data_IF_061313306431
#
_entry.id   IF_061313306431
#
_cell.length_a   1.000
_cell.length_b   1.000
_cell.length_c   1.000
_cell.angle_alpha   90.00
_cell.angle_beta   90.00
_cell.angle_gamma   90.00
#
_symmetry.space_group_name_H-M   'P 1'
#
loop_
_entity.id
_entity.type
_entity.pdbx_description
1 polymer ?
#
# COMPACT_ATOMS: atom_id res chain seq x y z
N UNK A 1 1.45 12.87 -12.06
CA UNK A 1 0.11 14.30 -11.93
C UNK A 1 0.24 14.64 -10.12
N UNK A 2 0.39 15.84 -10.72
CA UNK A 2 0.54 16.92 -9.11
C UNK A 2 -0.82 17.38 -8.74
N UNK A 3 -1.85 16.46 -8.94
CA UNK A 3 -2.93 16.51 -8.23
C UNK A 3 -3.33 14.97 -6.89
N UNK A 4 -2.40 14.00 -7.36
CA UNK A 4 -2.43 13.01 -6.52
C UNK A 4 -1.65 13.56 -4.80
N UNK A 5 -0.77 13.77 -5.02
CA UNK A 5 -0.13 14.27 -3.72
C UNK A 5 -1.10 15.52 -2.83
N UNK A 6 -1.97 16.27 -3.42
CA UNK A 6 -2.69 17.03 -2.75
C UNK A 6 -4.19 16.64 -2.03
N UNK A 7 -4.58 15.34 -2.66
CA UNK A 7 -5.86 13.85 -2.29
C UNK A 7 -4.90 13.24 -1.61
N UNK A 8 -4.11 13.35 -1.30
CA UNK A 8 -3.20 12.14 -0.04
C UNK A 8 -2.95 12.88 0.88
N UNK A 9 -2.52 13.95 1.05
CA UNK A 9 -2.20 14.81 2.02
C UNK A 9 -3.65 15.24 2.86
N UNK A 10 -4.53 15.78 1.97
CA UNK A 10 -5.55 16.35 2.42
C UNK A 10 -6.54 14.29 2.87
N UNK A 11 -6.52 13.64 2.70
CA UNK A 11 -6.52 12.03 3.39
C UNK A 11 -6.51 11.98 5.23
N UNK A 12 -4.77 12.48 5.13
CA UNK A 12 -4.43 12.89 6.50
C UNK A 12 -5.17 13.54 7.12
N UNK A 13 -5.47 14.75 6.22
CA UNK A 13 -6.06 16.05 6.77
C UNK A 13 -7.40 15.24 7.31
N UNK A 14 -8.03 15.05 6.45
CA UNK A 14 -9.41 14.78 6.45
C UNK A 14 -9.47 13.35 7.73
N UNK A 15 -8.63 12.44 8.21
CA UNK A 15 -8.09 11.30 9.63
C UNK A 15 -8.35 12.30 10.36
N UNK A 16 -7.19 13.30 10.57
CA UNK A 16 -7.21 13.83 11.19
C UNK A 16 -8.45 14.98 11.96
N UNK A 17 -9.20 15.57 11.03
CA UNK A 17 -9.86 16.80 11.30
C UNK A 17 -11.67 15.77 11.78
N UNK A 18 -11.62 14.40 11.29
CA UNK A 18 -12.58 13.65 12.02
C UNK A 18 -12.65 12.86 13.34
N UNK A 19 -10.95 12.77 13.41
CA UNK A 19 -11.06 12.14 14.66
C UNK A 19 -11.99 12.70 16.25
N UNK A 20 -12.93 12.13 16.58
CA UNK A 20 -13.74 11.89 17.54
C UNK A 20 -13.42 10.97 18.44
N UNK A 21 -12.07 11.14 19.40
CA UNK A 21 -11.72 10.64 20.05
C UNK A 21 -11.68 11.03 22.08
N UNK A 22 -11.74 10.19 22.99
CA UNK A 22 -12.32 11.03 24.39
C UNK A 22 -10.36 11.27 24.53
N UNK A 23 -9.46 10.40 23.95
CA UNK A 23 -8.23 11.27 24.19
C UNK A 23 -7.19 11.86 23.35
N UNK A 24 -6.38 12.71 23.30
CA UNK A 24 -6.08 13.31 22.04
C UNK A 24 -4.37 12.19 22.02
N UNK A 25 -4.15 11.15 22.67
CA UNK A 25 -3.23 10.49 22.26
C UNK A 25 -3.77 9.49 20.84
N UNK A 26 -5.11 9.28 21.16
CA UNK A 26 -5.99 8.47 20.62
C UNK A 26 -6.52 8.59 19.21
N UNK A 27 -6.21 9.75 18.95
CA UNK A 27 -5.66 10.53 17.27
C UNK A 27 -4.67 9.95 16.52
N UNK A 28 -3.94 9.49 17.34
CA UNK A 28 -2.94 8.26 16.43
C UNK A 28 -3.08 7.06 15.99
N UNK A 29 -3.29 6.68 15.06
CA UNK A 29 -3.76 5.23 14.53
C UNK A 29 -2.06 3.84 14.12
N UNK A 30 -2.07 3.17 14.31
CA UNK A 30 -1.04 2.51 14.15
C UNK A 30 -0.07 2.59 12.40
N UNK A 31 0.90 2.49 12.85
CA UNK A 31 1.54 3.17 11.36
C UNK A 31 1.11 2.29 10.08
N UNK A 32 1.15 0.77 10.22
CA UNK A 32 0.14 0.51 9.32
C UNK A 32 -0.86 0.79 8.64
N UNK A 33 -1.69 1.78 9.27
CA UNK A 33 -2.64 1.99 8.81
C UNK A 33 -3.04 3.44 8.71
N UNK A 34 -1.79 4.41 8.75
CA UNK A 34 -1.90 5.91 8.92
C UNK A 34 -1.84 5.99 7.01
N UNK A 35 -1.51 4.87 6.18
CA UNK A 35 -1.21 5.97 4.87
C UNK A 35 -2.92 5.56 4.41
N UNK A 36 -3.53 4.54 5.08
CA UNK A 36 -5.06 4.29 4.27
C UNK A 36 -5.94 5.41 3.92
N UNK A 37 -5.98 6.74 4.88
CA UNK A 37 -6.75 7.31 4.74
C UNK A 37 -6.40 8.57 3.42
N UNK A 38 -4.73 8.59 3.58
CA UNK A 38 -4.27 9.41 2.43
C UNK A 38 -4.26 8.58 0.81
N UNK A 39 -3.74 7.31 0.77
CA UNK A 39 -3.84 6.57 -0.35
C UNK A 39 -5.43 6.12 -0.88
N UNK A 40 -6.43 6.08 -0.21
CA UNK A 40 -7.66 5.82 -0.34
C UNK A 40 -8.36 7.29 -1.50
N UNK A 41 -7.80 8.04 -0.75
CA UNK A 41 -8.42 9.74 -1.24
C UNK A 41 -7.90 9.64 -2.87
N UNK A 42 -6.60 9.31 -2.94
CA UNK A 42 -5.85 9.28 -4.06
C UNK A 42 -6.65 8.87 -5.33
N UNK A 43 -7.51 7.67 -5.29
CA UNK A 43 -8.28 6.93 -5.91
C UNK A 43 -9.31 8.66 -6.50
N UNK A 44 -9.80 8.93 -5.97
CA UNK A 44 -10.39 10.01 -6.24
C UNK A 44 -10.50 11.36 -7.45
N UNK A 45 -8.98 11.26 -7.21
CA UNK A 45 -7.94 12.21 -7.80
C UNK A 45 -8.23 12.21 -9.24
N UNK A 46 -8.21 10.97 -10.01
CA UNK A 46 -8.29 10.23 -11.35
C UNK A 46 -9.66 9.83 -11.24
N UNK A 47 -10.98 10.09 -11.08
CA UNK A 47 -12.25 9.65 -11.17
C UNK A 47 -12.58 10.56 -12.16
N UNK A 48 -13.25 9.94 -13.27
CA UNK A 48 -13.89 10.81 -14.73
C UNK A 48 -14.80 12.27 -13.96
N UNK A 49 -15.43 11.83 -13.17
CA UNK A 49 -16.43 12.96 -12.56
C UNK A 49 -15.62 13.99 -11.71
N UNK A 50 -14.65 13.69 -10.96
CA UNK A 50 -14.03 14.81 -10.36
C UNK A 50 -12.57 15.23 -11.14
N UNK A 51 -12.15 14.67 -12.23
CA UNK A 51 -11.66 15.28 -13.06
C UNK A 51 -12.09 16.16 -14.05
N UNK A 52 -13.88 16.23 -14.25
CA UNK A 52 -14.48 17.02 -14.98
C UNK A 52 -14.57 18.76 -14.21
N UNK A 53 -14.50 18.63 -13.01
CA UNK A 53 -14.69 19.88 -12.09
C UNK A 53 -13.00 20.74 -12.07
N UNK A 54 -12.08 19.88 -11.91
CA UNK A 54 -11.00 20.56 -11.78
C UNK A 54 -9.93 20.59 -12.73
N UNK A 55 -10.33 19.42 -13.65
CA UNK A 55 -8.86 19.25 -15.15
C UNK A 55 -9.46 20.05 -16.02
N UNK A 56 -9.62 21.58 -15.78
CA UNK A 56 -9.91 22.44 -16.75
C UNK A 56 -8.87 23.26 -17.37
N UNK A 57 -8.96 23.42 -18.84
CA UNK A 57 -7.88 24.54 -19.27
C UNK A 57 -8.15 26.19 -18.97
N UNK A 58 -7.02 26.08 -18.56
CA UNK A 58 -6.52 27.85 -18.37
C UNK A 58 -6.56 28.60 -18.84
N UNK A 59 -6.38 28.45 -20.28
CA UNK A 59 -6.42 29.04 -21.64
C UNK A 59 -8.25 29.36 -21.74
N UNK A 60 -8.53 28.23 -22.12
CA UNK A 60 -10.06 28.04 -23.18
C UNK A 60 -11.54 27.64 -22.31
N UNK A 61 -11.30 27.67 -20.72
CA UNK A 61 -12.14 26.81 -20.03
C UNK A 61 -12.75 25.58 -20.13
N UNK A 62 -12.14 25.20 -21.18
CA UNK A 62 -12.69 24.12 -21.48
C UNK A 62 -12.18 22.76 -20.48
N UNK A 63 -13.17 21.90 -20.05
CA UNK A 63 -13.06 20.58 -19.64
C UNK A 63 -12.17 20.07 -19.82
N UNK A 64 -11.63 18.99 -19.21
CA UNK A 64 -10.70 18.07 -19.87
C UNK A 64 -11.52 17.20 -20.79
N UNK A 65 -11.03 16.70 -22.05
CA UNK A 65 -11.50 15.99 -23.26
C UNK A 65 -11.62 14.49 -22.56
N UNK A 66 -12.78 13.17 -22.28
CA UNK A 66 -12.52 12.46 -22.49
C UNK A 66 -11.57 11.25 -22.84
N UNK A 67 -10.71 11.69 -24.04
CA UNK A 67 -9.78 10.83 -24.38
C UNK A 67 -8.25 10.92 -23.66
N UNK A 68 -8.68 11.84 -23.03
CA UNK A 68 -7.22 12.51 -21.73
C UNK A 68 -7.61 11.38 -20.81
N UNK A 69 -9.06 11.41 -20.26
CA UNK A 69 -9.47 10.89 -18.95
C UNK A 69 -9.10 9.53 -19.48
N UNK A 70 -9.44 8.71 -20.16
CA UNK A 70 -8.99 7.40 -20.56
C UNK A 70 -7.22 7.33 -20.63
N UNK A 71 -6.72 8.19 -21.11
CA UNK A 71 -5.03 7.92 -21.42
C UNK A 71 -4.80 8.21 -19.87
N UNK A 72 -5.40 8.66 -19.01
CA UNK A 72 -4.70 8.71 -17.62
C UNK A 72 -5.09 7.78 -16.58
N UNK A 73 -5.99 7.18 -17.15
CA UNK A 73 -6.35 5.70 -16.49
C UNK A 73 -5.73 4.33 -17.05
N UNK A 74 -5.12 4.48 -18.28
CA UNK A 74 -4.41 3.46 -18.69
C UNK A 74 -3.33 3.92 -18.38
N UNK A 75 -2.56 4.94 -18.57
CA UNK A 75 -1.11 5.12 -17.84
C UNK A 75 -0.87 4.80 -16.49
N UNK A 76 -1.94 4.87 -15.75
CA UNK A 76 -1.97 4.17 -14.46
C UNK A 76 -1.38 2.62 -13.73
N UNK A 77 -1.45 1.95 -15.11
CA UNK A 77 -1.56 0.94 -15.44
C UNK A 77 -0.15 0.44 -16.07
N UNK A 78 0.71 1.21 -16.34
CA UNK A 78 1.46 1.42 -16.95
C UNK A 78 2.85 1.00 -16.73
N UNK A 79 3.86 -0.26 -16.43
CA UNK A 79 4.96 -0.55 -16.04
C UNK A 79 4.76 -0.79 -14.37
N UNK A 80 3.35 -1.23 -14.38
CA UNK A 80 3.30 -1.32 -12.40
C UNK A 80 4.19 -2.76 -12.16
N UNK A 81 4.45 -3.19 -12.58
CA UNK A 81 5.19 -4.28 -12.51
C UNK A 81 7.17 -3.88 -12.02
N UNK A 82 7.25 -3.06 -12.63
CA UNK A 82 8.69 -2.69 -12.22
C UNK A 82 8.19 -1.54 -10.93
N UNK A 83 7.23 -0.59 -10.77
CA UNK A 83 7.20 -0.15 -9.72
C UNK A 83 6.75 -0.23 -8.46
N UNK A 84 5.86 -1.78 -8.62
CA UNK A 84 5.38 -2.49 -7.27
C UNK A 84 6.92 -3.16 -6.93
N UNK A 85 7.67 -3.65 -7.77
CA UNK A 85 8.59 -4.37 -7.31
C UNK A 85 9.61 -3.37 -6.72
N UNK A 86 10.30 -2.49 -7.20
CA UNK A 86 10.97 -1.21 -6.98
C UNK A 86 10.58 -0.87 -5.35
N UNK A 87 9.48 -0.66 -5.12
CA UNK A 87 8.46 -0.46 -3.72
C UNK A 87 8.65 -1.67 -2.48
N UNK A 88 8.60 -2.76 -3.16
CA UNK A 88 8.54 -4.30 -1.99
C UNK A 88 10.38 -4.14 -1.82
N UNK A 89 10.99 -4.18 -2.84
CA UNK A 89 12.50 -4.06 -2.74
C UNK A 89 12.71 -3.06 -1.57
N UNK A 90 12.40 -2.00 -1.17
CA UNK A 90 12.63 -0.94 -0.36
C UNK A 90 12.02 -1.54 0.68
N UNK A 91 10.90 -1.89 1.14
CA UNK A 91 10.47 -2.60 1.71
C UNK A 91 11.07 -3.76 2.64
N UNK A 92 12.01 -4.84 1.49
CA UNK A 92 12.60 -6.05 2.03
C UNK A 92 13.89 -4.89 2.66
N UNK A 93 14.71 -4.37 1.78
CA UNK A 93 15.94 -4.04 2.68
C UNK A 93 15.66 -2.92 3.68
N UNK A 94 14.47 -2.55 3.78
CA UNK A 94 13.99 -1.95 5.44
C UNK A 94 14.03 -3.08 6.48
N UNK A 95 13.52 -4.14 6.09
CA UNK A 95 13.31 -4.86 7.08
C UNK A 95 14.41 -5.61 7.43
N UNK A 96 15.64 -5.41 6.63
CA UNK A 96 17.14 -6.38 6.96
C UNK A 96 17.96 -5.79 7.34
N UNK A 97 17.45 -4.28 7.26
CA UNK A 97 18.66 -3.65 7.96
C UNK A 97 18.11 -3.57 9.82
N UNK A 98 17.05 -3.42 9.90
CA UNK A 98 16.14 -3.57 11.34
C UNK A 98 16.36 -5.12 11.79
N UNK A 99 16.86 -5.79 10.72
CA UNK A 99 16.85 -7.25 11.90
C UNK A 99 18.14 -7.09 11.93
N UNK A 100 18.84 -6.65 12.12
CA UNK A 100 20.28 -6.74 12.85
C UNK A 100 20.25 -6.79 13.99
N UNK A 101 20.83 -8.03 14.83
CA UNK A 101 20.54 -7.76 16.75
C UNK A 101 21.66 -7.97 17.70
N UNK A 102 22.98 -7.66 16.49
CA UNK A 102 24.35 -7.80 17.09
C UNK A 102 25.26 -6.71 16.20
N UNK A 103 25.32 -5.42 16.38
CA UNK A 103 26.43 -4.67 15.79
C UNK A 103 27.44 -5.12 15.50
N UNK A 104 27.63 -5.36 14.06
CA UNK A 104 29.19 -5.51 13.62
C UNK A 104 29.06 -4.76 12.56
N UNK A 105 30.65 -4.02 12.56
CA UNK A 105 30.87 -3.06 11.29
C UNK A 105 30.57 -3.40 9.72
N UNK A 106 30.15 -3.34 9.36
CA UNK A 106 30.06 -4.10 7.47
C UNK A 106 29.87 -2.54 6.66
N UNK A 107 30.35 -2.85 5.25
CA UNK A 107 29.92 -2.18 4.24
C UNK A 107 28.69 -1.87 4.01
N UNK A 108 27.82 -0.78 3.67
CA UNK A 108 26.77 -0.36 3.70
C UNK A 108 26.00 -0.70 2.21
N UNK A 109 27.15 -0.64 1.23
CA UNK A 109 26.82 -1.04 -0.35
C UNK A 109 26.63 -2.01 -0.21
N UNK A 110 27.41 -3.31 0.24
CA UNK A 110 27.72 -4.88 0.01
C UNK A 110 26.93 -4.83 0.89
N UNK A 111 26.31 -4.64 1.91
CA UNK A 111 24.99 -5.30 2.60
C UNK A 111 23.68 -5.31 1.96
N UNK A 112 23.79 -4.21 1.44
CA UNK A 112 22.64 -3.54 0.61
C UNK A 112 22.65 -4.23 -0.92
N UNK A 113 24.08 -4.69 -1.44
CA UNK A 113 23.47 -5.03 -2.82
C UNK A 113 23.34 -7.00 -2.62
N UNK A 114 23.81 -7.20 -1.31
CA UNK A 114 23.53 -8.65 -0.87
C UNK A 114 21.99 -8.95 -0.45
N UNK A 115 20.92 -7.32 0.17
CA UNK A 115 19.72 -8.01 0.24
C UNK A 115 19.03 -7.64 -1.03
N UNK A 116 19.50 -6.71 -1.59
CA UNK A 116 18.32 -7.05 -3.05
C UNK A 116 18.98 -8.13 -4.03
N UNK A 117 20.04 -8.26 -4.45
CA UNK A 117 20.59 -8.81 -5.43
C UNK A 117 20.75 -10.01 -5.11
N UNK A 118 22.00 -10.33 -4.13
CA UNK A 118 22.23 -11.90 -3.44
C UNK A 118 20.94 -12.17 -3.08
N UNK A 119 20.41 -12.12 -2.02
CA UNK A 119 19.44 -12.80 -0.99
C UNK A 119 18.02 -12.87 -1.77
N UNK A 120 17.92 -12.04 -2.53
CA UNK A 120 16.31 -11.81 -3.30
C UNK A 120 16.84 -11.90 -4.93
N UNK A 121 17.65 -11.86 -5.49
CA UNK A 121 17.68 -12.66 -6.70
C UNK A 121 16.64 -10.87 -7.31
N UNK A 122 16.84 -9.94 -7.06
CA UNK A 122 16.26 -8.83 -8.02
C UNK A 122 17.09 -8.14 -9.38
N UNK A 123 16.45 -8.17 -10.31
CA UNK A 123 17.15 -8.28 -11.52
C UNK A 123 18.06 -6.97 -11.31
N UNK A 124 19.18 -7.00 -12.02
CA UNK A 124 20.56 -5.43 -11.68
C UNK A 124 19.38 -3.98 -12.51
N UNK A 125 18.33 -4.20 -13.28
CA UNK A 125 17.84 -3.10 -13.98
C UNK A 125 16.78 -2.30 -13.32
N UNK A 126 16.56 -3.07 -11.79
CA UNK A 126 15.54 -2.76 -10.67
C UNK A 126 16.69 -2.09 -9.96
N UNK A 127 16.84 -0.65 -9.62
CA UNK A 127 17.60 -0.37 -8.43
C UNK A 127 17.05 -0.11 -6.94
N UNK A 128 17.23 -0.01 -6.03
CA UNK A 128 16.48 0.08 -4.91
C UNK A 128 16.41 1.87 -4.74
N UNK A 129 14.95 1.84 -4.61
CA UNK A 129 14.16 3.31 -4.69
C UNK A 129 14.80 4.31 -3.92
N UNK A 130 15.35 3.85 -2.58
CA UNK A 130 16.56 4.35 -1.80
C UNK A 130 17.42 3.89 -1.70
N UNK A 131 18.87 4.15 -1.61
CA UNK A 131 20.14 3.56 -0.85
C UNK A 131 20.34 3.87 0.44
N UNK A 132 20.37 3.37 1.77
CA UNK A 132 20.63 3.38 2.85
C UNK A 132 21.02 4.82 3.23
N UNK A 133 22.15 5.41 2.42
CA UNK A 133 23.10 6.58 3.04
C UNK A 133 21.83 7.64 2.91
N UNK A 134 20.81 7.23 2.43
CA UNK A 134 20.15 8.84 2.50
C UNK A 134 18.36 7.79 2.29
N UNK A 135 18.31 6.91 2.96
CA UNK A 135 16.59 6.53 3.32
C UNK A 135 16.10 6.97 4.13
N UNK A 136 15.90 8.48 4.00
CA UNK A 136 15.63 9.54 5.51
C UNK A 136 14.36 8.45 6.65
N UNK A 137 13.35 8.48 5.16
CA UNK A 137 12.12 7.61 5.61
C UNK A 137 12.35 6.07 6.31
N UNK A 138 13.24 5.53 6.56
CA UNK A 138 13.24 4.44 7.72
C UNK A 138 14.45 4.56 8.99
N UNK A 139 15.21 5.92 9.03
CA UNK A 139 16.52 6.27 9.54
C UNK A 139 16.10 7.71 10.97
N UNK A 140 14.87 8.55 10.14
CA UNK A 140 14.20 9.43 10.97
C UNK A 140 13.18 9.71 10.34
N UNK A 141 12.48 9.20 9.11
CA UNK A 141 11.06 9.52 8.95
C UNK A 141 9.90 8.78 9.84
N UNK A 142 10.16 8.10 10.68
CA UNK A 142 9.26 6.71 11.48
C UNK A 142 8.62 6.05 10.55
N UNK A 143 9.51 5.62 9.86
CA UNK A 143 9.24 4.29 9.15
C UNK A 143 10.23 3.34 9.24
N UNK A 144 10.99 2.86 10.14
CA UNK A 144 11.92 1.98 10.55
C UNK A 144 11.10 0.64 10.72
N UNK A 145 11.75 -0.61 10.04
CA UNK A 145 10.97 -1.48 10.01
C UNK A 145 9.51 -1.61 9.50
N UNK A 146 8.88 -0.42 8.85
CA UNK A 146 7.74 0.01 8.62
C UNK A 146 7.21 0.89 6.98
N UNK A 147 8.55 0.41 5.89
CA UNK A 147 8.04 0.87 4.67
C UNK A 147 7.22 0.55 4.06
N UNK A 148 7.00 -1.14 4.34
CA UNK A 148 6.11 -1.77 3.93
C UNK A 148 4.62 -1.43 4.10
N UNK A 149 4.47 -0.06 4.78
CA UNK A 149 3.34 0.70 5.28
C UNK A 149 2.57 0.74 3.74
N UNK A 150 3.41 1.70 2.98
CA UNK A 150 2.71 1.79 1.62
C UNK A 150 1.74 0.62 0.77
N UNK A 151 2.63 -0.77 0.93
CA UNK A 151 2.13 -1.39 -0.13
C UNK A 151 1.11 -2.21 1.05
N UNK A 152 0.86 -2.44 2.40
CA UNK A 152 -0.41 -2.70 2.99
C UNK A 152 -1.28 -1.82 2.72
N UNK A 153 -0.95 -0.58 2.84
CA UNK A 153 -2.06 0.73 3.02
C UNK A 153 -2.39 0.92 1.42
N UNK A 154 -1.68 0.28 0.38
CA UNK A 154 -2.50 0.15 -1.09
C UNK A 154 -3.32 -0.88 -1.13
N UNK A 155 -3.27 -2.24 -0.81
CA UNK A 155 -4.29 -3.05 -0.82
C UNK A 155 -5.45 -2.94 0.02
N UNK A 156 -5.02 -2.29 1.76
CA UNK A 156 -6.69 -1.53 2.12
C UNK A 156 -7.49 -0.66 1.65
N UNK A 157 -6.54 0.17 1.00
CA UNK A 157 -7.21 1.38 0.09
C UNK A 157 -7.81 1.50 -1.29
N UNK A 158 -6.88 -0.11 -1.90
CA UNK A 158 -7.56 -0.08 -3.09
C UNK A 158 -9.30 -1.30 -3.28
N UNK A 159 -8.84 -2.08 -1.87
CA UNK A 159 -10.33 -2.77 -1.85
C UNK A 159 -11.32 -1.89 -1.18
N UNK A 160 -11.25 -0.84 0.08
CA UNK A 160 -11.91 -0.06 0.63
C UNK A 160 -12.68 0.56 -0.57
N UNK A 161 -11.60 1.06 -1.58
CA UNK A 161 -12.55 2.16 -2.76
C UNK A 161 -13.67 1.33 -3.59
N UNK A 162 -13.35 0.03 -3.42
CA UNK A 162 -13.88 -0.85 -4.20
C UNK A 162 -15.38 -1.26 -3.68
N UNK A 163 -15.48 -1.19 -2.04
CA UNK A 163 -16.85 -0.71 -1.95
C UNK A 163 -17.64 0.42 -2.22
N UNK A 164 -17.24 1.66 -2.87
CA UNK A 164 -17.78 2.30 -3.37
C UNK A 164 -18.17 1.97 -4.89
N UNK A 165 -17.13 1.79 -5.21
CA UNK A 165 -17.38 0.45 -6.66
C UNK A 165 -18.32 0.03 -6.88
N UNK A 166 -18.59 -0.85 -5.98
CA UNK A 166 -19.80 -1.95 -6.05
C UNK A 166 -21.14 -1.16 -6.03
N UNK A 167 -21.57 -0.09 -5.60
CA UNK A 167 -22.25 0.65 -5.34
C UNK A 167 -23.14 1.06 -6.42
N UNK A 168 -21.92 1.12 -7.20
CA UNK A 168 -22.23 1.68 -9.10
C UNK A 168 -22.14 3.54 -8.86
N UNK A 169 -21.87 3.95 -7.26
CA UNK A 169 -21.72 5.86 -7.23
C UNK A 169 -20.37 5.86 -6.15
N UNK A 170 -19.73 6.10 -6.66
CA UNK A 170 -18.04 6.59 -6.00
C UNK A 170 -18.44 7.77 -5.20
N UNK A 171 -19.80 8.16 -5.59
CA UNK A 171 -19.79 9.20 -4.12
C UNK A 171 -20.86 8.44 -3.16
N UNK A 172 -21.42 7.02 -3.05
CA UNK A 172 -22.27 7.00 -2.70
C UNK A 172 -22.35 7.55 -0.85
N UNK A 173 -23.18 8.00 -0.35
CA UNK A 173 -23.55 9.02 1.13
C UNK A 173 -23.33 7.98 2.17
N UNK A 174 -24.13 6.43 1.82
CA UNK A 174 -24.01 5.41 2.98
C UNK A 174 -22.52 4.66 3.04
N UNK A 175 -21.75 4.68 2.21
CA UNK A 175 -20.49 3.82 1.96
C UNK A 175 -19.41 5.10 2.74
N UNK A 176 -20.00 6.44 2.38
CA UNK A 176 -18.88 7.34 2.88
C UNK A 176 -19.06 7.63 4.49
N UNK A 177 -20.54 7.39 4.72
CA UNK A 177 -20.73 7.50 6.25
C UNK A 177 -20.27 6.10 6.96
N UNK A 178 -20.04 5.13 6.34
CA UNK A 178 -19.10 4.17 7.39
C UNK A 178 -18.15 4.39 7.22
N UNK A 179 -17.19 4.97 6.19
CA UNK A 179 -15.57 5.33 5.73
C UNK A 179 -15.45 6.48 6.83
N UNK A 180 -16.25 7.36 7.05
CA UNK A 180 -16.29 8.60 8.18
C UNK A 180 -16.23 8.07 9.36
N UNK A 181 -17.07 6.82 10.11
CA UNK A 181 -17.22 6.56 10.94
C UNK A 181 -15.61 5.64 11.19
N UNK A 182 -15.28 5.22 10.36
CA UNK A 182 -14.02 4.41 10.10
C UNK A 182 -12.51 5.66 10.98
N UNK A 183 -12.84 6.42 10.14
CA UNK A 183 -11.71 7.94 10.08
C UNK A 183 -12.28 8.78 11.45
N UNK A 184 -13.23 8.69 12.45
CA UNK A 184 -13.92 9.08 13.66
C UNK A 184 -13.11 8.30 14.62
N UNK A 185 -12.98 6.90 14.65
CA UNK A 185 -12.32 6.18 15.58
C UNK A 185 -11.15 6.28 16.30
N UNK A 186 -9.89 7.13 15.18
CA UNK A 186 -8.73 7.42 15.37
C UNK A 186 -8.39 5.65 15.85
N UNK A 187 -7.08 6.03 16.60
CA UNK A 187 -6.46 4.35 17.42
C UNK A 187 -7.28 3.85 18.70
N UNK A 188 -9.07 3.88 18.45
CA UNK A 188 -9.22 3.71 19.97
C UNK A 188 -9.71 2.54 19.79
N UNK A 189 -9.42 1.70 18.45
CA UNK A 189 -9.54 0.37 18.40
C UNK A 189 -8.35 0.09 17.21
N UNK A 190 -7.96 -1.68 17.29
CA UNK A 190 -6.69 -1.82 16.18
C UNK A 190 -7.30 -1.47 14.40
N UNK A 191 -7.00 -1.24 13.87
CA UNK A 191 -7.14 -0.81 12.42
C UNK A 191 -7.47 -1.61 11.84
N UNK A 192 -7.56 -3.00 11.87
CA UNK A 192 -7.90 -4.03 11.03
C UNK A 192 -9.15 -4.04 11.72
N UNK A 193 -9.47 -4.21 13.02
CA UNK A 193 -10.98 -3.97 13.08
C UNK A 193 -11.69 -3.23 12.83
N UNK A 194 -11.35 -1.56 12.85
CA UNK A 194 -12.20 -1.02 11.93
C UNK A 194 -11.93 -0.72 11.04
N UNK A 195 -11.62 -1.39 9.75
CA UNK A 195 -11.59 -1.72 8.43
C UNK A 195 -12.58 -2.49 8.03
N UNK A 196 -12.45 -3.89 9.10
CA UNK A 196 -13.74 -5.04 9.06
C UNK A 196 -15.12 -4.37 9.75
N UNK A 197 -14.98 -3.47 10.53
CA UNK A 197 -16.61 -2.69 10.88
C UNK A 197 -16.86 -2.13 9.67
N UNK A 198 -15.63 -1.34 8.89
CA UNK A 198 -15.98 -0.75 7.72
C UNK A 198 -16.30 -1.73 6.77
N UNK A 199 -15.46 -2.35 5.91
CA UNK A 199 -15.79 -3.01 5.00
C UNK A 199 -16.99 -5.14 4.87
N UNK A 200 -16.82 -4.94 6.29
CA UNK A 200 -17.74 -6.31 6.29
C UNK A 200 -16.92 -7.67 6.53
N UNK A 201 -15.30 -7.49 6.21
CA UNK A 201 -14.53 -8.82 5.48
C UNK A 201 -13.03 -8.08 5.96
N UNK A 202 -11.85 -9.01 5.72
CA UNK A 202 -10.98 -9.13 5.37
C UNK A 202 -10.38 -7.90 4.04
N UNK A 203 -9.23 -7.43 4.30
CA UNK A 203 -8.91 -6.73 2.87
C UNK A 203 -8.43 -7.71 1.74
N UNK A 204 -9.18 -8.01 0.56
CA UNK A 204 -8.70 -8.22 -0.54
C UNK A 204 -7.51 -7.77 -1.62
N UNK A 205 -6.31 -8.35 -1.48
CA UNK A 205 -5.36 -7.79 -2.20
C UNK A 205 -5.50 -8.25 -3.45
N UNK A 206 -6.12 -9.08 -4.32
CA UNK A 206 -6.93 -8.83 -5.99
C UNK A 206 -6.97 -7.58 -6.37
N UNK A 207 -7.84 -6.72 -5.56
CA UNK A 207 -8.22 -5.61 -5.52
C UNK A 207 -7.23 -4.72 -5.84
N UNK A 208 -6.05 -4.43 -5.32
CA UNK A 208 -4.59 -3.93 -5.76
C UNK A 208 -4.20 -4.41 -6.93
N UNK A 209 -4.10 -5.88 -6.69
CA UNK A 209 -3.52 -6.38 -8.28
C UNK A 209 -3.92 -5.81 -9.55
N UNK A 210 -5.64 -5.82 -9.60
CA UNK A 210 -6.79 -5.30 -10.33
C UNK A 210 -6.30 -4.05 -11.29
N UNK A 211 -6.01 -3.04 -9.88
CA UNK A 211 -5.93 -1.63 -10.06
C UNK A 211 -4.35 -1.71 -10.77
N UNK A 212 -3.41 -2.22 -10.39
CA UNK A 212 -2.48 -2.54 -10.68
C UNK A 212 -2.40 -2.43 -12.32
N UNK A 213 -3.27 -3.33 -13.14
CA UNK A 213 -2.93 -4.10 -14.18
C UNK A 213 -2.14 -5.38 -13.96
N UNK A 214 -1.72 -5.63 -12.83
CA UNK A 214 -1.23 -7.39 -12.35
C UNK A 214 -1.69 -9.07 -12.32
N UNK A 215 -3.50 -8.23 -12.53
CA UNK A 215 -4.24 -8.86 -12.58
C UNK A 215 -5.53 -9.08 -13.66
N UNK A 216 -6.42 -9.59 -14.01
CA UNK A 216 -7.32 -9.46 -14.57
C UNK A 216 -8.65 -9.63 -14.03
N UNK A 217 -9.29 -8.97 -13.76
CA UNK A 217 -10.63 -8.79 -12.81
C UNK A 217 -11.61 -10.69 -12.91
N UNK A 218 -11.29 -10.91 -11.53
CA UNK A 218 -11.82 -12.25 -11.71
C UNK A 218 -13.42 -12.29 -11.17
N UNK A 219 -14.18 -13.38 -11.83
CA UNK A 219 -15.54 -13.56 -11.50
C UNK A 219 -15.93 -12.69 -9.79
N UNK A 220 -16.84 -13.23 -9.54
CA UNK A 220 -17.14 -12.71 -7.80
C UNK A 220 -16.97 -14.23 -7.26
N UNK A 221 -16.08 -14.36 -7.10
CA UNK A 221 -16.26 -15.85 -5.48
C UNK A 221 -16.25 -15.05 -4.93
N UNK A 222 -17.34 -15.87 -3.74
CA UNK A 222 -17.39 -15.74 -2.36
C UNK A 222 -16.05 -15.69 -1.13
N UNK A 223 -16.19 -14.27 -0.92
CA UNK A 223 -15.02 -14.66 -0.33
C UNK A 223 -14.15 -15.98 0.96
N UNK A 224 -15.09 -16.47 0.95
CA UNK A 224 -14.52 -17.74 1.79
C UNK A 224 -13.76 -19.06 0.82
N UNK A 225 -13.52 -18.96 -0.32
CA UNK A 225 -13.24 -19.55 -1.00
C UNK A 225 -11.11 -19.55 -1.13
N UNK A 226 -10.75 -18.34 -0.05
CA UNK A 226 -9.58 -18.02 0.08
C UNK A 226 -8.87 -18.51 0.88
N UNK A 227 -9.00 -19.63 1.47
CA UNK A 227 -8.03 -20.42 2.28
C UNK A 227 -6.54 -20.75 0.70
N UNK A 228 -5.60 -19.63 1.28
CA UNK A 228 -4.73 -19.83 0.96
C UNK A 228 -3.46 -21.23 1.40
N UNK A 229 -3.21 -21.94 0.51
CA UNK A 229 -2.28 -22.38 1.69
C UNK A 229 -1.23 -22.46 1.35
N UNK A 230 -0.98 -22.38 2.87
CA UNK A 230 0.73 -21.94 4.02
C UNK A 230 1.62 -22.86 3.30
N UNK A 231 2.39 -22.17 2.32
CA UNK A 231 3.49 -22.65 2.05
C UNK A 231 5.19 -22.50 2.66
N UNK A 232 5.06 -23.44 3.56
CA UNK A 232 6.33 -23.51 4.40
C UNK A 232 7.22 -24.07 3.83
N UNK A 233 8.27 -22.45 3.52
CA UNK A 233 9.50 -22.24 2.84
C UNK A 233 10.86 -23.66 3.72
N UNK A 234 11.00 -24.24 3.36
CA UNK A 234 12.15 -24.55 3.61
C UNK A 234 13.60 -24.04 3.83
N UNK A 235 14.33 -23.81 4.36
CA UNK A 235 15.55 -22.48 4.58
C UNK A 235 16.34 -22.58 3.34
N UNK A 236 16.63 -23.89 2.56
CA UNK A 236 17.79 -23.75 1.75
C UNK A 236 17.60 -23.87 0.00
N UNK A 237 16.82 -23.62 -0.80
CA UNK A 237 16.57 -23.22 -1.85
C UNK A 237 16.95 -21.93 -2.48
N UNK A 238 17.77 -21.96 -3.10
CA UNK A 238 19.08 -21.32 -4.13
C UNK A 238 17.95 -20.68 -5.03
N UNK A 239 17.11 -19.54 -5.21
CA UNK A 239 16.17 -18.95 -6.71
C UNK A 239 16.78 -19.19 -7.74
N UNK A 240 16.37 -20.09 -8.64
CA UNK A 240 16.53 -20.01 -10.30
C UNK A 240 16.13 -18.65 -10.39
N UNK A 241 17.49 -18.10 -11.08
CA UNK A 241 17.79 -16.84 -11.87
C UNK A 241 16.74 -17.08 -13.13
N UNK A 242 15.40 -16.40 -13.45
CA UNK A 242 14.59 -16.16 -14.92
C UNK A 242 13.46 -15.70 -13.84
N UNK A 243 13.28 -14.34 -13.70
CA UNK A 243 11.82 -13.52 -13.02
C UNK A 243 11.54 -12.99 -14.41
N UNK A 244 11.19 -13.54 -15.41
CA UNK A 244 10.39 -12.74 -16.54
C UNK A 244 8.93 -12.58 -16.68
N UNK A 245 8.23 -13.23 -15.63
CA UNK A 245 6.77 -13.22 -15.84
C UNK A 245 6.14 -12.85 -14.50
N UNK A 246 4.83 -12.63 -15.20
CA UNK A 246 3.73 -11.90 -14.19
C UNK A 246 3.18 -12.85 -13.03
N UNK A 247 4.17 -13.98 -13.09
CA UNK A 247 3.58 -14.76 -11.75
C UNK A 247 4.52 -15.24 -11.01
N UNK A 248 5.52 -14.21 -11.44
CA UNK A 248 7.20 -13.86 -10.04
C UNK A 248 6.35 -12.83 -9.31
N UNK A 249 6.19 -11.58 -9.87
CA UNK A 249 5.75 -10.52 -9.36
C UNK A 249 4.23 -10.75 -8.05
N UNK A 250 3.30 -12.12 -8.61
CA UNK A 250 2.89 -12.47 -7.26
C UNK A 250 2.95 -13.66 -6.63
N UNK A 251 4.14 -14.11 -6.31
CA UNK A 251 4.98 -15.12 -5.95
C UNK A 251 5.83 -14.32 -5.09
N UNK A 252 6.31 -13.26 -5.41
CA UNK A 252 7.07 -12.47 -4.29
C UNK A 252 5.80 -11.26 -3.76
N UNK A 253 4.69 -11.28 -3.97
CA UNK A 253 3.92 -10.34 -2.73
C UNK A 253 3.14 -11.52 -1.86
N UNK A 254 3.28 -12.49 -2.60
CA UNK A 254 2.32 -13.82 -1.44
C UNK A 254 3.51 -14.08 -0.25
N UNK A 255 4.80 -14.40 -0.99
CA UNK A 255 5.88 -14.27 -0.17
C UNK A 255 5.50 -12.97 0.93
N UNK A 256 5.82 -11.90 0.70
CA UNK A 256 5.91 -10.39 1.45
C UNK A 256 4.41 -11.25 2.54
N UNK A 257 3.61 -11.15 2.19
CA UNK A 257 2.14 -11.35 2.46
C UNK A 257 2.24 -12.24 3.92
N UNK A 258 2.90 -13.19 3.69
CA UNK A 258 2.93 -14.31 4.77
C UNK A 258 3.68 -14.37 6.11
N UNK A 259 4.90 -13.60 5.56
CA UNK A 259 5.66 -13.19 6.66
C UNK A 259 5.11 -12.39 7.71
N UNK A 260 4.06 -11.45 7.01
CA UNK A 260 3.67 -10.57 8.12
C UNK A 260 2.32 -11.29 8.89
N UNK A 261 2.23 -12.12 8.90
CA UNK A 261 1.34 -13.03 9.71
C UNK A 261 1.94 -13.68 11.04
N UNK A 262 3.12 -13.42 11.36
CA UNK A 262 3.85 -13.93 12.64
C UNK A 262 3.13 -13.56 13.79
N UNK A 263 3.23 -13.67 15.07
CA UNK A 263 3.11 -13.45 16.12
C UNK A 263 3.44 -12.39 16.94
N UNK A 264 3.05 -11.03 16.69
CA UNK A 264 3.60 -10.02 17.46
C UNK A 264 2.40 -10.21 18.53
N UNK A 265 3.45 -10.73 19.55
CA UNK A 265 3.16 -10.44 21.23
C UNK A 265 3.37 -9.70 21.92
N UNK A 266 2.56 -8.51 21.61
CA UNK A 266 2.53 -7.18 22.00
C UNK A 266 3.05 -7.00 23.87
N UNK A 267 4.40 -7.49 23.50
CA UNK A 267 5.19 -7.13 24.80
C UNK A 267 6.20 -6.24 25.13
N UNK A 268 6.20 -4.85 25.16
CA UNK A 268 7.58 -3.72 25.50
C UNK A 268 7.15 -3.57 27.01
N UNK A 269 8.27 -3.79 27.07
CA UNK A 269 8.95 -3.86 29.09
C UNK A 269 8.33 -2.24 29.02
N UNK A 270 7.63 -2.04 30.09
CA UNK A 270 7.70 -0.06 30.32
C UNK A 270 9.33 -0.47 31.20
N UNK A 271 10.05 1.12 30.47
CA UNK A 271 10.95 1.87 31.19
C UNK A 271 10.86 3.33 31.34
#
# INVERSE_FOLDING_TARGET
MRSRPFFHEFGHGLHALFADVKYRSLGRVEGDFVELPSQIMENWATEPEVLRHYAINYTTGEVIPERLIKRIRESGKFNQGFIVTELVAAALTDMDIHAITEYEPFDVNEFEADAVYGRRGLIPQIQPRYRYPYFLHIFDGGYASGYYFYIWAQVLDKDAFRAFEQTGDVFDRATARKFRTLLSRGGSADGMTLYRDFRGADPDKRAMLVACGLMEELPEEPADSLAVPVVTLEPNEKPKSNLTDEKDCYDIFNRFGSRMRGPYDARCPAA
#
